data_IF_731897473597
#
_entry.id   IF_731897473597
#
_cell.length_a   1.000
_cell.length_b   1.000
_cell.length_c   1.000
_cell.angle_alpha   90.00
_cell.angle_beta   90.00
_cell.angle_gamma   90.00
#
_symmetry.space_group_name_H-M   'P 1'
#
loop_
_entity.id
_entity.type
_entity.pdbx_description
1 polymer ?
#
# COMPACT_ATOMS: atom_id res chain seq x y z
N UNK A 1 -13.91 8.17 16.01
CA UNK A 1 -14.38 7.49 14.88
C UNK A 1 -14.21 8.03 13.76
N UNK A 2 -13.09 9.28 13.13
CA UNK A 2 -12.98 9.92 12.12
C UNK A 2 -11.97 8.80 11.74
N UNK A 3 -10.98 8.22 11.87
CA UNK A 3 -9.79 7.63 10.80
C UNK A 3 -10.33 6.69 9.80
N UNK A 4 -10.83 5.49 10.57
CA UNK A 4 -11.92 4.35 10.20
C UNK A 4 -12.74 4.82 8.93
N UNK A 5 -13.73 6.25 8.86
CA UNK A 5 -14.43 6.57 8.16
C UNK A 5 -13.13 6.92 6.57
N UNK A 6 -12.41 7.93 7.01
CA UNK A 6 -11.86 7.83 6.57
C UNK A 6 -10.73 6.86 5.47
N UNK A 7 -10.19 5.99 5.92
CA UNK A 7 -10.01 4.72 5.41
C UNK A 7 -10.93 4.35 4.70
N UNK A 8 -12.34 4.24 5.00
CA UNK A 8 -13.43 3.58 4.56
C UNK A 8 -13.66 4.38 2.79
N UNK A 9 -13.10 5.61 3.02
CA UNK A 9 -13.71 6.68 1.26
C UNK A 9 -12.66 6.36 0.79
N UNK A 10 -11.24 6.56 1.53
CA UNK A 10 -10.16 6.21 0.40
C UNK A 10 -10.41 5.18 -0.23
N UNK A 11 -10.46 3.72 0.85
CA UNK A 11 -10.46 2.50 -0.27
C UNK A 11 -11.48 2.16 -1.39
N UNK A 12 -13.18 3.35 -0.79
CA UNK A 12 -13.79 3.08 -1.94
C UNK A 12 -13.27 4.01 -3.06
N UNK A 13 -12.70 4.67 -2.95
CA UNK A 13 -11.70 5.76 -4.22
C UNK A 13 -11.17 4.87 -4.69
N UNK A 14 -10.12 3.70 -4.02
CA UNK A 14 -9.24 2.68 -4.96
C UNK A 14 -10.09 1.69 -5.82
N UNK A 15 -11.22 1.37 -5.30
CA UNK A 15 -11.91 0.36 -6.27
C UNK A 15 -12.82 0.87 -7.02
N UNK A 16 -13.30 2.09 -7.02
CA UNK A 16 -13.81 2.84 -8.34
C UNK A 16 -13.20 3.07 -9.05
N UNK A 17 -11.74 3.56 -9.08
CA UNK A 17 -10.64 3.59 -9.90
C UNK A 17 -10.12 2.60 -10.40
N UNK A 18 -10.02 1.34 -10.04
CA UNK A 18 -9.86 -0.35 -10.04
C UNK A 18 -10.77 -0.38 -11.21
N UNK A 19 -12.06 -0.36 -10.75
CA UNK A 19 -13.04 -0.73 -11.72
C UNK A 19 -13.49 -0.01 -12.94
N UNK A 20 -12.61 1.37 -12.90
CA UNK A 20 -12.63 2.17 -14.09
C UNK A 20 -11.47 1.56 -15.02
N UNK A 21 -10.22 1.40 -14.64
CA UNK A 21 -9.57 0.73 -15.40
C UNK A 21 -9.62 -0.65 -15.98
N UNK A 22 -10.33 -1.65 -14.97
CA UNK A 22 -10.58 -3.00 -15.58
C UNK A 22 -11.51 -2.71 -16.93
N UNK A 23 -12.46 -2.13 -16.73
CA UNK A 23 -13.37 -1.28 -17.65
C UNK A 23 -13.10 -1.27 -19.18
N UNK A 24 -11.90 -0.44 -19.36
CA UNK A 24 -11.17 0.10 -19.83
C UNK A 24 -10.59 -0.37 -20.71
N UNK A 25 -9.82 -1.10 -19.87
CA UNK A 25 -9.09 -2.58 -20.05
C UNK A 25 -9.96 -3.69 -20.78
N UNK A 26 -10.61 -3.84 -20.71
CA UNK A 26 -11.40 -5.18 -21.24
C UNK A 26 -12.33 -4.73 -22.14
N UNK A 27 -12.89 -3.43 -22.73
CA UNK A 27 -13.88 -2.99 -23.27
C UNK A 27 -13.38 -2.16 -24.67
N UNK A 28 -12.16 -1.10 -23.89
CA UNK A 28 -11.63 -0.47 -24.87
C UNK A 28 -10.55 -0.56 -25.50
N UNK A 29 -9.68 -0.97 -24.79
CA UNK A 29 -8.15 -1.07 -24.99
C UNK A 29 -7.24 -2.36 -24.12
N UNK A 30 -7.06 -3.20 -25.03
CA UNK A 30 -6.71 -4.13 -24.75
C UNK A 30 -4.98 -4.32 -24.28
N UNK A 31 -5.21 -3.50 -23.44
CA UNK A 31 -3.90 -3.23 -22.92
C UNK A 31 -3.40 -3.87 -21.64
N UNK A 32 -2.37 -4.81 -20.95
CA UNK A 32 -2.21 -5.70 -20.38
C UNK A 32 -1.56 -4.95 -19.17
N UNK A 33 -1.36 -3.59 -19.13
CA UNK A 33 -0.56 -3.27 -17.89
C UNK A 33 -2.13 -2.58 -17.37
N UNK A 34 -2.76 -1.75 -18.05
CA UNK A 34 -4.16 -1.29 -17.59
C UNK A 34 -4.90 -2.75 -16.87
N UNK A 35 -5.37 -3.87 -16.73
CA UNK A 35 -5.68 -4.84 -16.99
C UNK A 35 -5.23 -5.28 -16.05
N UNK A 36 -4.11 -4.94 -15.16
CA UNK A 36 -2.69 -5.03 -14.52
C UNK A 36 -3.45 -4.17 -12.82
N UNK A 37 -3.46 -3.48 -13.72
CA UNK A 37 -3.32 -1.89 -12.77
C UNK A 37 -4.97 -1.82 -12.04
N UNK A 38 -6.22 -2.37 -13.21
CA UNK A 38 -7.28 -2.48 -12.70
C UNK A 38 -7.32 -3.45 -11.87
N UNK A 39 -6.54 -4.94 -11.78
CA UNK A 39 -6.96 -5.77 -10.96
C UNK A 39 -6.06 -5.81 -9.33
N UNK A 40 -5.36 -5.35 -9.97
CA UNK A 40 -4.37 -4.53 -8.63
C UNK A 40 -5.27 -3.42 -7.51
N UNK A 41 -6.02 -2.68 -8.14
CA UNK A 41 -6.66 -1.09 -7.44
C UNK A 41 -8.06 -1.94 -6.96
N UNK A 42 -9.07 -2.49 -8.07
CA UNK A 42 -10.05 -3.30 -7.75
C UNK A 42 -9.98 -4.34 -5.89
N UNK A 43 -9.00 -5.29 -6.08
CA UNK A 43 -8.70 -6.57 -4.81
C UNK A 43 -8.16 -5.35 -3.66
N UNK A 44 -6.92 -4.14 -4.05
CA UNK A 44 -6.66 -3.95 -2.95
C UNK A 44 -7.88 -2.60 -2.07
N UNK A 45 -8.73 -2.15 -3.11
CA UNK A 45 -10.39 -1.60 -2.87
C UNK A 45 -11.00 -2.58 -1.65
N UNK A 46 -11.37 -3.26 -2.56
CA UNK A 46 -12.46 -4.65 -1.91
C UNK A 46 -11.81 -4.94 -0.58
N UNK A 47 -10.60 -5.73 -0.51
CA UNK A 47 -9.94 -6.16 0.58
C UNK A 47 -9.80 -5.17 1.87
N UNK A 48 -9.69 -4.02 1.78
CA UNK A 48 -9.63 -2.67 2.42
C UNK A 48 -10.98 -2.50 2.84
N UNK A 49 -12.37 -2.71 1.96
CA UNK A 49 -13.46 -2.32 2.34
C UNK A 49 -13.80 -3.36 3.15
N UNK A 50 -13.37 -4.28 3.28
CA UNK A 50 -13.86 -5.29 4.03
C UNK A 50 -13.27 -5.38 5.29
N UNK A 51 -12.21 -4.76 5.64
CA UNK A 51 -11.25 -5.34 6.55
C UNK A 51 -12.04 -3.92 7.45
N UNK A 52 -12.68 -2.90 6.89
CA UNK A 52 -12.56 -1.37 7.70
C UNK A 52 -14.47 -1.26 7.88
N UNK A 53 -15.17 -2.52 7.09
CA UNK A 53 -16.35 -2.53 7.45
C UNK A 53 -16.27 -3.55 8.95
N UNK A 54 -15.48 -4.61 8.97
CA UNK A 54 -15.23 -5.68 10.08
C UNK A 54 -14.87 -4.99 10.86
N UNK A 55 -14.04 -4.27 10.90
CA UNK A 55 -13.41 -2.95 12.57
C UNK A 55 -14.69 -2.37 12.68
N UNK A 56 -15.54 -1.72 11.60
CA UNK A 56 -16.41 -0.67 12.11
C UNK A 56 -17.63 -1.31 13.03
N UNK A 57 -17.84 -2.57 12.71
CA UNK A 57 -18.40 -3.68 13.18
C UNK A 57 -18.36 -4.00 14.65
N UNK A 58 -17.02 -3.87 15.20
CA UNK A 58 -16.64 -4.24 16.39
C UNK A 58 -16.60 -2.98 17.48
N UNK A 59 -17.27 -2.45 17.75
CA UNK A 59 -17.05 -0.81 18.37
C UNK A 59 -15.93 -1.12 19.33
N UNK A 60 -15.44 -2.03 20.58
CA UNK A 60 -14.38 -2.57 21.43
C UNK A 60 -13.49 -2.09 20.74
N UNK A 61 -12.44 -2.93 19.88
CA UNK A 61 -11.63 -2.85 18.68
C UNK A 61 -11.36 -1.63 18.12
N UNK A 62 -12.55 -1.07 17.42
CA UNK A 62 -12.54 0.19 16.87
C UNK A 62 -11.88 1.75 18.17
N UNK A 63 -12.52 1.48 19.01
CA UNK A 63 -12.19 2.40 20.11
C UNK A 63 -10.68 2.20 20.39
N UNK A 64 -10.63 0.91 21.20
CA UNK A 64 -8.95 0.26 20.56
C UNK A 64 -7.24 1.40 20.12
N UNK A 65 -8.24 1.05 18.63
CA UNK A 65 -7.35 1.33 17.61
C UNK A 65 -7.26 3.08 17.38
N UNK A 66 -8.36 3.82 17.69
CA UNK A 66 -8.15 4.80 18.10
C UNK A 66 -7.43 5.96 19.43
N UNK A 67 -7.06 4.85 20.29
CA UNK A 67 -6.87 4.75 21.39
C UNK A 67 -5.41 4.58 21.37
N UNK A 68 -5.00 3.92 20.85
CA UNK A 68 -3.60 3.10 20.56
C UNK A 68 -2.91 3.88 19.20
N UNK A 69 -3.57 4.75 18.30
CA UNK A 69 -3.03 5.86 17.50
C UNK A 69 -2.28 6.88 18.80
N UNK A 70 -3.33 7.38 19.48
CA UNK A 70 -3.17 8.62 20.09
C UNK A 70 -2.17 9.06 21.09
N UNK A 71 -1.29 7.62 22.02
CA UNK A 71 -0.44 6.73 22.68
C UNK A 71 0.90 7.21 22.07
N UNK A 72 1.42 8.24 22.49
CA UNK A 72 2.56 8.67 22.05
C UNK A 72 3.84 7.25 22.18
N UNK A 73 3.44 6.61 23.04
CA UNK A 73 4.19 5.32 23.59
C UNK A 73 4.43 4.14 22.25
N UNK A 74 3.37 4.03 22.19
CA UNK A 74 2.43 2.75 20.95
C UNK A 74 2.90 2.95 19.82
N UNK A 75 2.85 4.55 19.46
CA UNK A 75 3.34 5.27 17.77
C UNK A 75 4.28 5.29 17.82
N UNK A 76 5.54 5.36 18.57
CA UNK A 76 6.99 5.28 18.73
C UNK A 76 7.55 3.49 18.28
N UNK A 77 6.85 2.72 18.81
CA UNK A 77 6.53 1.02 18.93
C UNK A 77 6.25 0.86 17.14
N UNK A 78 5.32 1.38 16.76
CA UNK A 78 4.61 1.35 15.56
C UNK A 78 5.35 1.69 14.77
N UNK A 79 6.09 3.04 14.79
CA UNK A 79 7.33 3.48 14.21
C UNK A 79 8.42 2.44 13.67
N UNK A 80 9.00 2.13 14.95
CA UNK A 80 10.53 1.66 14.83
C UNK A 80 9.92 0.33 14.13
N UNK A 81 8.56 -0.12 14.60
CA UNK A 81 8.28 -1.57 13.83
C UNK A 81 8.37 -1.77 12.54
N UNK A 82 7.29 -0.48 11.89
CA UNK A 82 7.37 0.09 10.49
C UNK A 82 8.49 0.60 9.95
N UNK A 83 9.65 0.73 10.05
CA UNK A 83 10.87 0.73 9.85
C UNK A 83 11.47 -0.55 9.73
N UNK A 84 11.70 -1.22 10.25
CA UNK A 84 12.21 -2.38 10.24
C UNK A 84 11.94 -3.27 9.05
N UNK A 85 10.38 -3.37 9.29
CA UNK A 85 9.90 -4.13 8.49
C UNK A 85 10.09 -3.58 6.87
N UNK A 86 10.53 -1.94 6.68
CA UNK A 86 10.44 -1.40 5.59
C UNK A 86 11.75 -2.15 5.18
N UNK A 87 12.95 -2.02 5.44
CA UNK A 87 14.34 -2.20 5.44
C UNK A 87 14.46 -4.12 5.01
N UNK A 88 12.99 -5.17 5.89
CA UNK A 88 13.07 -6.47 5.34
C UNK A 88 13.10 -6.07 3.76
N UNK A 89 11.78 -5.45 3.75
CA UNK A 89 11.25 -5.36 2.39
C UNK A 89 11.97 -4.94 0.96
N UNK A 90 12.77 -4.27 1.09
CA UNK A 90 13.37 -3.72 0.60
C UNK A 90 14.83 -4.91 0.11
N UNK A 91 14.90 -5.07 0.99
CA UNK A 91 16.46 -6.49 0.76
C UNK A 91 15.57 -7.68 -0.01
N UNK A 92 13.97 -8.30 0.55
CA UNK A 92 13.04 -9.23 -0.24
C UNK A 92 13.20 -8.61 -1.67
N UNK A 93 12.86 -7.85 -2.03
CA UNK A 93 12.29 -6.96 -3.58
C UNK A 93 13.49 -6.54 -4.20
N UNK A 94 15.06 -6.57 -3.39
CA UNK A 94 16.31 -6.77 -4.31
C UNK A 94 16.98 -8.19 -4.72
N UNK A 95 16.58 -8.64 -3.84
CA UNK A 95 16.82 -10.24 -3.98
C UNK A 95 15.97 -10.75 -5.05
N UNK A 96 14.48 -10.11 -5.45
CA UNK A 96 13.65 -10.46 -5.75
C UNK A 96 13.99 -10.61 -7.66
N UNK A 97 14.21 -9.16 -7.33
CA UNK A 97 14.93 -8.27 -8.45
C UNK A 97 15.98 -9.34 -9.64
N UNK A 98 17.11 -9.67 -8.29
CA UNK A 98 18.48 -10.58 -8.94
C UNK A 98 17.61 -11.57 -9.45
N UNK A 99 17.24 -12.10 -8.74
CA UNK A 99 16.59 -13.83 -8.97
C UNK A 99 15.86 -13.53 -10.54
N UNK A 100 15.05 -12.78 -10.93
CA UNK A 100 13.76 -12.64 -12.04
C UNK A 100 14.60 -11.99 -13.20
N UNK A 101 16.25 -11.33 -12.86
CA UNK A 101 16.89 -10.88 -13.77
C UNK A 101 17.53 -12.39 -14.49
N UNK A 102 18.09 -13.20 -13.22
CA UNK A 102 18.67 -14.22 -13.81
C UNK A 102 17.96 -14.86 -14.21
N UNK A 103 16.70 -15.28 -14.28
CA UNK A 103 15.82 -16.42 -15.00
C UNK A 103 15.24 -15.76 -16.20
N UNK A 104 15.80 -14.18 -16.90
CA UNK A 104 15.30 -13.52 -17.94
C UNK A 104 14.31 -12.77 -18.03
N UNK A 105 13.46 -12.66 -16.95
CA UNK A 105 12.29 -12.38 -16.35
C UNK A 105 12.21 -10.80 -16.72
N UNK A 106 12.69 -9.77 -18.20
CA UNK A 106 12.85 -8.89 -18.05
C UNK A 106 11.67 -7.23 -17.63
N UNK A 107 10.54 -8.02 -17.94
CA UNK A 107 9.60 -6.84 -17.56
C UNK A 107 9.16 -7.10 -16.42
N UNK A 108 9.01 -8.24 -15.43
CA UNK A 108 9.18 -8.35 -13.79
C UNK A 108 10.23 -7.43 -13.14
N UNK A 109 11.62 -7.79 -13.44
CA UNK A 109 12.62 -7.17 -13.08
C UNK A 109 12.45 -5.88 -13.00
N UNK A 110 11.82 -5.48 -14.31
CA UNK A 110 11.60 -3.32 -14.23
C UNK A 110 10.24 -3.18 -13.44
N UNK A 111 9.97 -4.15 -13.30
CA UNK A 111 8.48 -3.06 -12.44
C UNK A 111 9.03 -3.46 -10.79
N UNK A 112 9.68 -4.67 -10.24
CA UNK A 112 10.51 -4.67 -9.33
C UNK A 112 11.17 -3.59 -8.81
N UNK A 113 12.42 -3.43 -9.66
CA UNK A 113 13.48 -2.25 -9.92
C UNK A 113 12.24 -1.10 -9.29
N UNK A 114 11.15 -0.90 -10.32
CA UNK A 114 10.65 0.58 -10.28
C UNK A 114 9.91 0.54 -9.03
N UNK A 115 9.69 -0.16 -8.30
CA UNK A 115 8.69 0.13 -7.02
C UNK A 115 9.60 -0.11 -5.91
N UNK A 116 11.06 -0.23 -6.11
CA UNK A 116 12.26 -0.30 -5.10
C UNK A 116 12.56 1.17 -5.10
N UNK A 117 13.13 1.64 -6.74
CA UNK A 117 13.63 2.71 -6.31
C UNK A 117 12.23 3.66 -5.66
N UNK A 118 10.87 3.25 -6.36
CA UNK A 118 9.84 4.42 -5.54
C UNK A 118 9.94 4.77 -4.37
N UNK A 119 9.60 3.34 -3.52
CA UNK A 119 10.01 3.04 -2.07
C UNK A 119 11.11 4.22 -1.89
N UNK A 120 12.54 4.16 -2.04
CA UNK A 120 13.53 4.25 -1.83
C UNK A 120 12.97 6.47 -2.10
N UNK A 121 12.60 6.99 -2.77
CA UNK A 121 12.36 8.55 -2.69
C UNK A 121 11.29 8.86 -1.83
N UNK A 122 9.97 7.80 -2.14
CA UNK A 122 8.90 8.07 -0.93
C UNK A 122 9.78 8.32 0.34
N UNK A 123 10.73 7.35 0.94
CA UNK A 123 11.46 7.35 2.16
C UNK A 123 12.25 8.15 2.44
N UNK A 124 13.15 8.72 1.47
CA UNK A 124 13.55 9.87 1.48
C UNK A 124 12.98 11.36 1.77
N UNK A 125 11.49 11.41 0.60
CA UNK A 125 10.69 12.20 0.91
C UNK A 125 10.17 12.31 1.98
N UNK A 126 9.46 11.40 2.89
CA UNK A 126 8.81 11.51 3.93
C UNK A 126 10.05 11.62 5.10
N UNK A 127 11.23 10.97 5.22
CA UNK A 127 12.14 10.97 5.93
C UNK A 127 12.60 12.17 6.38
N UNK A 128 13.09 12.91 4.83
CA UNK A 128 13.46 14.24 5.25
C UNK A 128 12.15 15.33 5.89
N UNK A 129 11.17 15.03 5.35
CA UNK A 129 10.31 15.85 6.22
C UNK A 129 10.10 15.89 7.19
N UNK A 130 10.07 14.46 8.05
CA UNK A 130 9.67 14.37 9.24
C UNK A 130 11.40 14.97 10.08
N UNK A 131 12.48 14.91 9.43
CA UNK A 131 13.89 15.03 10.28
C UNK A 131 14.03 16.88 10.24
N UNK A 132 13.10 17.73 9.10
CA UNK A 132 13.16 19.27 9.68
C UNK A 132 11.75 19.46 10.28
N UNK A 133 11.30 18.73 10.70
CA UNK A 133 10.07 18.91 11.76
C UNK A 133 9.93 18.85 13.27
N UNK A 134 11.18 18.02 13.82
CA UNK A 134 11.86 17.79 15.00
C UNK A 134 12.81 18.78 15.31
#
# INVERSE_FOLDING_TARGET
MNYMKKNLSFNIGAFILGAIFLFLALVIYNNSSLLGGGVAFTLVGLLGIFQSLKFMKTPEKCEEIELVKNEERTVFIREKTNSKLYSVFVYIESFGCFITGVLGYRTTTMVLAFLLIGKMIAWFIIGTKIANEN
#
